data_IF_149310157149
#
_entry.id   IF_149310157149
#
_cell.length_a   1.000
_cell.length_b   1.000
_cell.length_c   1.000
_cell.angle_alpha   90.00
_cell.angle_beta   90.00
_cell.angle_gamma   90.00
#
_symmetry.space_group_name_H-M   'P 1'
#
loop_
_entity.id
_entity.type
_entity.pdbx_description
1 polymer ?
#
# COMPACT_ATOMS: atom_id res chain seq x y z
N UNK A 1 -4.73 -16.59 13.16
CA UNK A 1 -4.13 -15.06 13.19
C UNK A 1 -4.25 -15.00 11.79
N UNK A 2 -5.02 -13.60 10.86
CA UNK A 2 -5.40 -13.81 9.31
C UNK A 2 -4.81 -12.29 9.42
N UNK A 3 -4.68 -12.07 8.03
CA UNK A 3 -4.46 -10.86 7.35
C UNK A 3 -5.56 -10.40 6.43
N UNK A 4 -5.96 -9.43 7.19
CA UNK A 4 -7.61 -8.47 6.17
C UNK A 4 -6.84 -7.26 5.26
N UNK A 5 -6.71 -7.58 4.24
CA UNK A 5 -6.36 -6.00 4.02
C UNK A 5 -7.79 -5.59 2.94
N UNK A 6 -7.78 -4.97 4.21
CA UNK A 6 -9.77 -3.53 3.45
C UNK A 6 -9.01 -2.47 2.34
N UNK A 7 -9.13 -2.66 1.41
CA UNK A 7 -8.55 -1.55 0.55
C UNK A 7 -8.91 -1.22 -1.14
N UNK A 8 -7.75 -0.88 -1.75
CA UNK A 8 -8.67 -0.40 -2.75
C UNK A 8 -8.48 -1.59 -3.85
N UNK A 9 -9.37 -1.80 -4.55
CA UNK A 9 -9.01 -2.58 -6.59
C UNK A 9 -9.13 -1.38 -7.66
N UNK A 10 -8.38 -1.56 -8.29
CA UNK A 10 -8.49 -0.44 -9.31
C UNK A 10 -7.94 -1.11 -11.15
N UNK A 11 -8.63 -0.65 -12.05
CA UNK A 11 -8.21 -0.94 -13.27
C UNK A 11 -7.65 0.15 -13.70
N UNK A 12 -6.17 -0.21 -14.32
CA UNK A 12 -5.48 0.40 -14.40
C UNK A 12 -5.28 0.93 -15.99
N UNK A 13 -5.28 1.47 -17.26
CA UNK A 13 -5.56 1.64 -18.16
C UNK A 13 -4.21 2.78 -18.40
N UNK A 14 -3.13 1.99 -18.85
CA UNK A 14 -1.77 2.26 -19.14
C UNK A 14 -1.80 2.54 -20.94
N UNK A 15 -1.53 3.74 -21.10
CA UNK A 15 -1.43 4.64 -22.52
C UNK A 15 -0.08 4.81 -22.88
N UNK A 16 0.72 4.32 -23.57
CA UNK A 16 1.95 4.26 -24.02
C UNK A 16 2.02 6.03 -24.87
N UNK A 17 2.11 6.86 -24.42
CA UNK A 17 2.50 8.35 -25.46
C UNK A 17 3.79 9.15 -25.60
N UNK A 18 3.82 9.63 -26.90
CA UNK A 18 4.88 10.85 -26.91
C UNK A 18 5.72 11.97 -25.55
N UNK A 19 4.06 12.19 -25.24
CA UNK A 19 4.48 13.17 -24.48
C UNK A 19 3.35 13.63 -23.74
N UNK A 20 2.71 13.74 -22.35
CA UNK A 20 1.60 14.27 -21.59
C UNK A 20 0.50 14.94 -22.72
N UNK A 21 -0.50 14.69 -22.37
CA UNK A 21 -1.81 15.82 -23.55
C UNK A 21 -1.72 16.77 -23.18
N UNK A 22 -2.08 17.91 -23.85
CA UNK A 22 -2.24 19.24 -23.65
C UNK A 22 -3.02 19.79 -23.47
N UNK A 23 -4.12 20.67 -22.78
CA UNK A 23 -4.86 21.67 -23.18
C UNK A 23 -5.52 21.75 -24.85
N UNK A 24 -6.38 21.13 -24.63
CA UNK A 24 -7.22 21.23 -26.68
C UNK A 24 -6.31 20.55 -27.20
N UNK A 25 -5.20 19.32 -27.15
CA UNK A 25 -5.00 18.67 -27.77
C UNK A 25 -5.63 17.07 -27.66
N UNK A 26 -5.78 16.48 -29.05
CA UNK A 26 -5.97 15.11 -29.35
C UNK A 26 -4.82 14.15 -29.67
N UNK A 27 -4.08 13.46 -28.69
CA UNK A 27 -2.79 12.73 -29.02
C UNK A 27 -3.45 11.35 -29.10
N UNK A 28 -2.80 11.31 -30.03
CA UNK A 28 -3.03 9.02 -30.61
C UNK A 28 -1.87 8.45 -29.68
N UNK A 29 -2.45 7.74 -28.80
CA UNK A 29 -1.68 6.80 -28.17
C UNK A 29 -0.85 5.67 -28.96
N UNK A 30 0.36 4.98 -28.68
CA UNK A 30 0.72 4.31 -29.20
C UNK A 30 0.47 2.64 -29.22
N UNK A 31 0.15 2.35 -27.82
CA UNK A 31 -0.51 1.65 -27.43
C UNK A 31 -1.39 1.52 -26.58
N UNK A 32 -2.09 0.47 -25.67
CA UNK A 32 -2.99 0.44 -24.87
C UNK A 32 -2.48 -1.09 -23.88
N UNK A 33 -2.52 -0.64 -22.69
CA UNK A 33 -2.35 -1.94 -21.42
C UNK A 33 -3.09 -1.63 -20.46
N UNK A 34 -3.39 -3.11 -20.12
CA UNK A 34 -4.79 -3.29 -18.71
C UNK A 34 -4.33 -3.95 -17.33
N UNK A 35 -4.18 -3.68 -16.63
CA UNK A 35 -3.95 -3.86 -14.96
C UNK A 35 -4.84 -4.34 -14.33
N UNK A 36 -4.62 -5.03 -13.25
CA UNK A 36 -4.89 -5.08 -11.93
C UNK A 36 -4.07 -4.11 -11.24
N UNK A 37 -5.09 -3.45 -10.55
CA UNK A 37 -3.68 -2.37 -9.34
C UNK A 37 -4.82 -2.08 -8.63
N UNK A 38 -4.17 -0.71 -7.59
CA UNK A 38 -4.79 -0.50 -6.44
C UNK A 38 -3.55 -1.01 -5.44
N UNK A 39 -3.63 0.06 -4.29
CA UNK A 39 -2.84 -0.64 -2.81
C UNK A 39 -2.66 -1.70 -1.98
N UNK A 40 -4.18 -1.77 -2.05
CA UNK A 40 -5.17 -3.17 -1.61
C UNK A 40 -4.88 -4.13 -2.03
N UNK A 41 -4.83 -4.20 -3.54
CA UNK A 41 -5.09 -5.45 -4.28
C UNK A 41 -3.15 -6.13 -4.40
N UNK A 42 -2.11 -4.72 -4.36
CA UNK A 42 -0.76 -4.76 -4.44
C UNK A 42 -0.41 -5.56 -3.23
N UNK A 43 -0.75 -5.01 -2.56
CA UNK A 43 -0.33 -5.40 -0.55
C UNK A 43 -1.27 -7.00 -0.55
N UNK A 44 -2.41 -7.07 -0.76
CA UNK A 44 -2.99 -8.81 -0.51
C UNK A 44 -2.16 -9.77 -1.73
N UNK A 45 -1.62 -8.81 -2.21
CA UNK A 45 -0.81 -10.36 -3.41
C UNK A 45 0.59 -10.46 -2.70
N UNK A 46 0.76 -9.04 -1.71
CA UNK A 46 2.27 -9.41 -1.30
C UNK A 46 2.24 -10.01 -0.53
N UNK A 47 1.31 -10.19 0.85
CA UNK A 47 0.62 -10.97 2.10
C UNK A 47 1.07 -12.38 1.24
N UNK A 48 -0.04 -12.48 0.48
CA UNK A 48 -0.19 -14.15 -0.03
C UNK A 48 0.65 -14.38 -0.87
N UNK A 49 1.89 -13.82 -1.29
CA UNK A 49 3.02 -14.62 -2.03
C UNK A 49 4.09 -14.46 -0.94
N UNK A 50 4.19 -13.98 0.20
CA UNK A 50 4.93 -13.94 1.27
C UNK A 50 4.23 -15.63 1.98
N UNK A 51 3.49 -16.17 2.07
CA UNK A 51 2.67 -17.26 2.40
C UNK A 51 1.83 -17.28 3.68
N UNK A 52 1.60 -15.78 3.99
CA UNK A 52 0.35 -15.61 4.79
C UNK A 52 -1.52 -16.17 4.39
N UNK A 53 -1.99 -16.64 5.29
CA UNK A 53 -3.20 -16.17 4.97
C UNK A 53 -3.95 -15.11 4.92
N UNK A 54 -4.19 -14.76 3.36
CA UNK A 54 -4.70 -13.46 3.25
C UNK A 54 -6.00 -13.22 2.83
N UNK A 55 -6.44 -12.32 3.43
CA UNK A 55 -8.21 -12.03 2.80
C UNK A 55 -8.26 -10.57 2.44
N UNK A 56 -9.05 -10.30 0.98
CA UNK A 56 -8.98 -9.20 0.35
C UNK A 56 -10.60 -8.59 0.92
N UNK A 57 -10.55 -7.35 1.87
CA UNK A 57 -12.03 -6.28 1.66
C UNK A 57 -11.96 -5.45 0.57
N UNK A 58 -12.93 -5.71 0.18
CA UNK A 58 -13.18 -4.03 -0.85
C UNK A 58 -14.24 -4.34 -1.37
N UNK A 59 -14.26 -2.99 -2.71
CA UNK A 59 -15.26 -2.42 -3.26
C UNK A 59 -14.78 -2.87 -4.49
N UNK A 60 -15.80 -3.24 -5.74
CA UNK A 60 -15.79 -3.81 -7.18
C UNK A 60 -17.17 -3.40 -7.44
N UNK A 61 -17.19 -2.53 -8.92
CA UNK A 61 -18.20 -2.59 -9.80
C UNK A 61 -18.52 -3.96 -10.20
N UNK A 62 -19.91 -4.17 -10.41
CA UNK A 62 -20.44 -5.49 -10.86
C UNK A 62 -20.47 -5.92 -12.53
N UNK A 63 -19.65 -4.54 -13.35
CA UNK A 63 -19.87 -5.17 -14.67
C UNK A 63 -18.65 -5.40 -15.13
N UNK A 64 -17.37 -4.91 -14.31
CA UNK A 64 -15.97 -4.95 -15.03
C UNK A 64 -14.57 -5.71 -13.55
N UNK A 65 -15.61 -6.54 -12.83
CA UNK A 65 -14.75 -6.98 -11.34
C UNK A 65 -13.76 -8.27 -11.94
N UNK A 66 -14.19 -8.65 -13.03
CA UNK A 66 -13.80 -10.04 -13.33
C UNK A 66 -12.14 -10.04 -12.98
N UNK A 67 -11.56 -8.92 -13.48
CA UNK A 67 -10.32 -9.35 -14.01
C UNK A 67 -9.47 -9.15 -12.87
N UNK A 68 -9.65 -8.21 -11.71
CA UNK A 68 -9.81 -7.99 -10.16
C UNK A 68 -9.53 -9.30 -9.60
N UNK A 69 -10.73 -9.70 -9.36
CA UNK A 69 -10.89 -11.08 -8.74
C UNK A 69 -9.89 -12.08 -9.06
N UNK A 70 -10.06 -12.16 -10.53
CA UNK A 70 -9.39 -13.65 -10.90
C UNK A 70 -8.11 -13.20 -10.30
N UNK A 71 -7.23 -11.73 -10.59
CA UNK A 71 -5.71 -11.31 -10.36
C UNK A 71 -5.54 -12.16 -8.64
N UNK A 72 -6.56 -11.87 -8.14
CA UNK A 72 -6.04 -11.95 -6.46
C UNK A 72 -6.10 -13.63 -6.19
N UNK A 73 -7.42 -14.04 -6.72
CA UNK A 73 -7.16 -15.31 -6.58
C UNK A 73 -6.19 -16.39 -7.19
N UNK A 74 -5.62 -15.53 -7.96
CA UNK A 74 -4.56 -16.44 -8.85
C UNK A 74 -2.88 -16.25 -7.90
N UNK A 75 -3.46 -15.45 -7.27
CA UNK A 75 -2.19 -15.54 -5.91
C UNK A 75 -2.54 -15.83 -4.93
N UNK A 76 -3.58 -16.89 -4.60
CA UNK A 76 -3.70 -17.33 -3.53
C UNK A 76 -4.51 -16.74 -2.37
N UNK A 77 -4.81 -15.33 -2.96
CA UNK A 77 -5.46 -14.08 -1.68
C UNK A 77 -7.60 -14.65 -1.76
N UNK A 78 -7.87 -14.70 -0.63
CA UNK A 78 -9.13 -14.82 0.03
C UNK A 78 -10.49 -13.80 -1.05
N UNK A 79 -11.51 -14.11 -1.68
CA UNK A 79 -12.05 -12.50 -1.94
C UNK A 79 -13.32 -12.82 -1.37
N UNK A 80 -13.74 -13.63 -1.01
CA UNK A 80 -15.46 -13.61 -0.31
C UNK A 80 -15.90 -12.40 0.31
N UNK A 81 -14.79 -11.66 0.74
CA UNK A 81 -15.58 -10.25 1.68
C UNK A 81 -15.67 -9.33 0.83
N UNK A 82 -15.08 -9.32 -0.43
CA UNK A 82 -15.33 -8.53 -1.65
C UNK A 82 -16.43 -7.99 -2.19
N UNK A 83 -16.81 -6.61 -1.86
CA UNK A 83 -18.27 -6.41 -1.97
C UNK A 83 -18.42 -5.99 -4.03
N UNK A 84 -19.71 -6.27 -4.00
CA UNK A 84 -20.21 -5.81 -5.26
C UNK A 84 -21.00 -4.52 -5.39
N UNK A 85 -20.91 -2.97 -5.94
CA UNK A 85 -20.93 -1.84 -6.34
C UNK A 85 -21.67 -1.45 -7.92
N UNK A 86 -23.08 -1.08 -7.35
CA UNK A 86 -23.26 -0.17 -8.57
C UNK A 86 -22.09 0.82 -9.34
N UNK A 87 -22.19 0.75 -10.37
CA UNK A 87 -21.35 1.70 -11.10
C UNK A 87 -19.84 0.77 -11.60
N UNK A 88 -18.92 1.71 -11.87
CA UNK A 88 -17.47 0.84 -12.70
C UNK A 88 -16.89 0.69 -11.02
N UNK A 89 -15.79 0.22 -10.98
CA UNK A 89 -14.94 -0.27 -10.34
C UNK A 89 -13.77 1.16 -9.93
N UNK A 90 -12.30 1.35 -9.34
CA UNK A 90 -11.81 2.26 -9.13
C UNK A 90 -11.02 1.82 -10.26
N UNK A 91 -10.54 3.04 -10.94
CA UNK A 91 -9.36 2.95 -12.02
C UNK A 91 -8.53 4.09 -12.29
N UNK A 92 -7.79 3.82 -13.06
CA UNK A 92 -6.96 4.88 -12.98
C UNK A 92 -6.80 4.96 -15.30
N UNK A 93 -6.31 6.21 -15.14
CA UNK A 93 -6.06 6.37 -16.79
C UNK A 93 -4.46 6.92 -16.46
N UNK A 94 -3.40 6.46 -16.76
CA UNK A 94 -2.27 6.19 -16.60
C UNK A 94 -1.58 6.75 -17.92
N UNK A 95 -0.53 8.05 -18.44
CA UNK A 95 0.13 7.95 -19.49
C UNK A 95 1.80 7.81 -19.14
N UNK A 96 2.28 7.07 -19.89
CA UNK A 96 3.55 6.79 -20.31
C UNK A 96 4.58 6.84 -21.30
N UNK A 97 5.63 8.02 -20.76
CA UNK A 97 6.11 8.75 -21.75
C UNK A 97 7.60 7.44 -22.00
N UNK A 98 8.13 7.71 -23.35
CA UNK A 98 9.51 6.77 -23.40
C UNK A 98 10.61 6.84 -22.39
N UNK A 99 10.90 8.68 -21.96
CA UNK A 99 11.51 9.02 -20.51
C UNK A 99 11.33 8.06 -19.27
N UNK A 100 10.18 7.41 -19.32
CA UNK A 100 9.66 6.90 -18.08
C UNK A 100 9.08 7.45 -17.22
N UNK A 101 8.68 8.72 -17.38
CA UNK A 101 7.58 9.43 -17.09
C UNK A 101 6.04 9.30 -16.67
N UNK A 102 5.63 9.25 -15.57
CA UNK A 102 4.10 8.65 -15.77
C UNK A 102 2.86 10.53 -15.36
N UNK A 103 1.54 10.10 -15.79
CA UNK A 103 0.57 11.08 -15.50
C UNK A 103 0.16 10.38 -14.92
N UNK A 104 -1.38 10.60 -14.12
CA UNK A 104 -2.08 9.71 -13.60
C UNK A 104 -3.19 10.82 -12.94
N UNK A 105 -4.56 10.01 -13.66
CA UNK A 105 -5.77 10.71 -13.18
C UNK A 105 -6.66 9.17 -12.57
N UNK A 106 -6.93 9.15 -11.44
CA UNK A 106 -7.49 8.36 -10.46
C UNK A 106 -9.13 8.52 -10.35
N UNK A 107 -9.73 7.47 -10.63
CA UNK A 107 -11.43 7.85 -10.47
C UNK A 107 -11.39 6.69 -9.10
N UNK A 108 -12.37 6.84 -8.06
CA UNK A 108 -12.46 6.38 -6.82
C UNK A 108 -13.08 5.14 -7.20
N UNK A 109 -14.39 5.28 -7.93
CA UNK A 109 -15.31 4.65 -8.23
C UNK A 109 -15.98 4.12 -7.08
N UNK A 110 -16.43 2.44 -6.99
CA UNK A 110 -16.66 1.79 -6.16
C UNK A 110 -15.81 1.38 -4.95
N UNK A 111 -14.22 2.03 -4.91
CA UNK A 111 -13.65 1.99 -3.65
C UNK A 111 -14.03 3.35 -2.75
N UNK A 112 -15.03 4.25 -3.39
CA UNK A 112 -15.50 5.19 -2.63
C UNK A 112 -17.03 4.86 -2.12
N UNK A 113 -17.60 4.05 -2.68
CA UNK A 113 -18.96 2.92 -2.61
C UNK A 113 -18.94 2.23 -0.92
N UNK A 114 -18.42 2.73 -0.61
CA UNK A 114 -17.95 1.65 0.86
C UNK A 114 -18.52 2.56 2.15
N UNK A 115 -20.00 1.55 2.78
CA UNK A 115 -20.42 2.42 3.67
C UNK A 115 -19.89 1.61 5.16
N UNK A 116 -20.52 2.27 6.19
CA UNK A 116 -20.08 1.81 7.34
C UNK A 116 -21.19 0.17 7.72
N UNK A 117 -22.36 0.29 6.89
CA UNK A 117 -23.01 -1.28 7.15
C UNK A 117 -21.74 -1.96 6.34
N UNK A 118 -20.98 -1.77 5.53
CA UNK A 118 -20.31 -2.98 5.07
C UNK A 118 -18.83 -3.14 5.99
N UNK A 119 -18.20 -1.85 6.55
CA UNK A 119 -17.52 -2.25 7.24
C UNK A 119 -18.15 -3.18 8.73
N UNK A 120 -18.88 -3.03 8.90
CA UNK A 120 -19.40 -3.97 10.02
C UNK A 120 -19.77 -4.95 9.97
N UNK A 121 -20.46 -5.10 8.59
CA UNK A 121 -20.69 -7.23 7.86
C UNK A 121 -19.24 -7.46 7.77
N UNK A 122 -18.18 -6.86 7.10
CA UNK A 122 -16.88 -7.64 7.00
C UNK A 122 -16.27 -7.75 8.25
N UNK A 123 -16.30 -6.58 9.48
CA UNK A 123 -15.46 -6.99 10.67
C UNK A 123 -16.37 -7.81 11.26
N UNK A 124 -17.26 -8.49 10.87
CA UNK A 124 -18.07 -9.77 11.67
C UNK A 124 -16.98 -11.26 11.02
N UNK A 125 -16.29 -11.11 10.70
CA UNK A 125 -14.98 -12.11 10.00
C UNK A 125 -13.84 -12.10 10.73
N UNK A 126 -13.85 -10.94 11.47
CA UNK A 126 -12.15 -10.66 11.61
C UNK A 126 -12.37 -11.10 13.47
N UNK A 127 -11.63 -11.72 13.85
CA UNK A 127 -11.22 -11.91 15.11
C UNK A 127 -10.33 -11.26 16.04
N UNK A 128 -10.44 -10.88 17.27
CA UNK A 128 -8.79 -10.14 17.90
C UNK A 128 -7.34 -10.52 18.08
N UNK A 129 -6.70 -9.83 17.34
CA UNK A 129 -5.34 -10.61 17.18
C UNK A 129 -4.74 -10.63 15.83
N UNK A 130 -6.10 -10.61 14.73
CA UNK A 130 -6.06 -10.61 13.14
C UNK A 130 -5.48 -8.81 12.69
N UNK A 131 -4.59 -9.28 12.00
CA UNK A 131 -4.37 -8.06 11.19
C UNK A 131 -5.09 -7.35 10.14
N UNK A 132 -5.37 -6.33 10.16
CA UNK A 132 -6.05 -5.10 9.56
C UNK A 132 -4.98 -4.20 8.94
N UNK A 133 -5.08 -4.23 7.18
CA UNK A 133 -3.84 -3.73 6.79
C UNK A 133 -5.10 -2.38 5.90
N UNK A 134 -4.75 -1.27 5.72
CA UNK A 134 -4.95 0.29 5.41
C UNK A 134 -4.34 1.14 4.34
N UNK A 135 -5.02 1.02 3.52
CA UNK A 135 -4.42 2.39 2.52
C UNK A 135 -5.59 3.69 2.65
N UNK A 136 -4.95 4.42 1.74
CA UNK A 136 -5.86 6.06 2.20
C UNK A 136 -6.50 5.78 0.74
N UNK A 137 -6.86 5.19 -0.09
CA UNK A 137 -8.03 5.04 -1.23
C UNK A 137 -9.18 4.52 -0.75
N UNK A 138 -10.07 4.21 0.26
CA UNK A 138 -11.23 4.19 0.43
C UNK A 138 -12.01 4.44 1.13
N UNK A 139 -13.30 4.94 0.70
CA UNK A 139 -14.28 5.52 2.03
C UNK A 139 -14.28 4.91 3.26
N UNK A 140 -14.42 5.77 4.63
CA UNK A 140 -15.00 4.82 5.69
C UNK A 140 -13.63 4.35 6.70
N UNK A 141 -12.42 5.04 6.45
CA UNK A 141 -10.97 4.57 6.88
C UNK A 141 -11.15 4.75 8.39
N UNK A 142 -11.81 6.44 8.92
CA UNK A 142 -11.90 6.20 10.37
C UNK A 142 -12.50 5.34 11.27
N UNK A 143 -13.89 5.79 10.40
CA UNK A 143 -14.97 4.55 10.98
C UNK A 143 -13.95 3.07 11.12
N UNK A 144 -13.56 2.50 10.21
CA UNK A 144 -13.24 1.31 10.36
C UNK A 144 -11.76 1.21 11.03
N UNK A 145 -11.08 2.00 11.40
CA UNK A 145 -10.12 2.07 12.40
C UNK A 145 -10.37 2.09 13.62
N UNK A 146 -11.60 2.18 13.72
CA UNK A 146 -12.05 2.59 15.07
C UNK A 146 -12.97 1.34 15.69
N UNK A 147 -13.73 1.14 14.75
CA UNK A 147 -14.04 0.02 14.67
C UNK A 147 -12.91 -1.87 14.94
N UNK A 148 -12.49 -1.80 14.18
CA UNK A 148 -10.81 -3.10 14.22
C UNK A 148 -10.52 -2.65 15.53
N UNK A 149 -10.10 -1.24 16.50
CA UNK A 149 -9.17 -1.32 17.56
C UNK A 149 -10.18 -1.48 18.52
N UNK A 150 -11.52 -0.97 18.44
CA UNK A 150 -12.12 -2.28 19.51
C UNK A 150 -11.89 -2.97 19.87
N UNK A 151 -12.07 -3.53 18.90
CA UNK A 151 -12.36 -5.52 18.65
C UNK A 151 -11.17 -6.03 18.87
N UNK A 152 -10.10 -4.95 19.12
CA UNK A 152 -8.30 -5.52 19.29
C UNK A 152 -7.98 -6.07 18.07
N UNK A 153 -8.11 -5.98 16.76
CA UNK A 153 -7.05 -6.24 15.86
C UNK A 153 -5.73 -5.08 15.68
N UNK A 154 -4.70 -6.07 15.56
CA UNK A 154 -3.46 -5.30 14.57
C UNK A 154 -3.91 -4.86 13.45
N UNK A 155 -3.99 -2.68 13.45
CA UNK A 155 -3.71 -1.95 12.53
C UNK A 155 -2.45 -1.44 11.95
N UNK A 156 -2.28 -1.91 10.34
CA UNK A 156 -1.33 -1.53 9.55
C UNK A 156 -1.77 -0.51 8.99
N UNK A 157 -1.30 0.89 9.20
CA UNK A 157 -1.45 1.68 8.15
C UNK A 157 -0.48 2.07 6.75
N UNK A 158 -0.50 2.13 5.94
CA UNK A 158 0.09 2.90 4.70
C UNK A 158 -0.94 4.23 4.42
N UNK A 159 -0.80 5.27 4.72
CA UNK A 159 -1.12 6.46 5.08
C UNK A 159 -1.49 6.97 3.47
N UNK A 160 -1.29 6.03 2.38
CA UNK A 160 -1.01 6.97 1.08
C UNK A 160 -2.32 6.84 0.41
N UNK A 161 -2.40 7.35 -0.98
CA UNK A 161 -1.71 9.09 -1.33
C UNK A 161 -2.22 9.89 0.05
N UNK A 162 -1.43 10.67 -0.06
CA UNK A 162 -1.20 11.79 0.80
C UNK A 162 -2.83 12.84 0.86
N UNK A 163 -3.46 12.72 1.28
CA UNK A 163 -4.50 14.19 1.08
C UNK A 163 -5.39 14.51 2.27
N UNK A 164 -5.80 15.29 2.29
CA UNK A 164 -7.06 16.14 3.50
C UNK A 164 -7.53 15.09 4.33
N UNK A 165 -7.41 13.75 3.80
CA UNK A 165 -8.34 12.58 4.43
C UNK A 165 -7.41 11.99 5.97
N UNK A 166 -6.49 12.08 5.37
CA UNK A 166 -5.60 11.78 6.38
C UNK A 166 -5.50 11.77 7.75
N UNK A 167 -5.57 13.45 7.88
CA UNK A 167 -6.01 14.26 9.03
C UNK A 167 -7.23 14.08 9.45
N UNK A 168 -8.48 13.19 9.09
CA UNK A 168 -9.49 12.64 10.00
C UNK A 168 -9.70 11.29 10.27
N UNK A 169 -7.84 10.66 10.15
CA UNK A 169 -7.69 9.34 10.47
C UNK A 169 -7.24 9.32 12.12
N UNK A 170 -7.38 8.31 13.04
CA UNK A 170 -7.07 8.10 14.35
C UNK A 170 -5.98 7.45 14.35
N UNK A 171 -4.63 8.24 13.37
CA UNK A 171 -3.37 7.68 13.30
C UNK A 171 -3.14 6.96 14.65
N UNK A 172 -2.98 7.68 15.55
CA UNK A 172 -2.48 7.14 17.26
C UNK A 172 -2.95 5.34 17.15
N UNK A 173 -4.52 5.46 16.56
CA UNK A 173 -4.70 3.60 16.85
C UNK A 173 -3.96 2.92 15.29
N UNK A 174 -3.16 2.86 15.00
CA UNK A 174 -2.31 2.07 14.09
C UNK A 174 -1.34 1.81 15.07
N UNK A 175 -1.50 0.71 15.40
CA UNK A 175 0.20 -0.31 15.79
C UNK A 175 1.14 -0.47 14.72
N UNK A 176 1.11 0.08 13.50
CA UNK A 176 2.48 0.25 12.76
C UNK A 176 1.87 1.17 11.29
N UNK A 177 2.58 2.36 11.17
CA UNK A 177 2.51 3.14 10.47
C UNK A 177 3.82 3.12 9.27
N UNK A 178 3.67 2.43 8.10
CA UNK A 178 4.32 2.53 7.34
C UNK A 178 3.89 3.35 5.76
N UNK A 179 4.99 4.72 5.83
CA UNK A 179 5.19 5.66 5.06
C UNK A 179 6.10 6.04 4.36
N UNK A 180 6.45 6.84 3.26
CA UNK A 180 7.30 6.88 2.71
C UNK A 180 7.85 8.61 2.99
N UNK A 181 8.76 9.56 2.90
CA UNK A 181 9.59 10.84 3.21
C UNK A 181 8.49 11.54 3.05
N UNK A 182 7.47 11.67 1.61
CA UNK A 182 6.72 12.65 1.30
C UNK A 182 5.43 12.43 2.66
N UNK A 183 4.95 11.33 2.65
CA UNK A 183 3.91 11.05 3.61
C UNK A 183 4.37 11.57 4.95
N UNK A 184 5.47 11.17 5.33
CA UNK A 184 6.33 11.38 6.53
C UNK A 184 5.72 13.16 6.77
N UNK A 185 6.77 13.66 6.07
CA UNK A 185 6.93 14.96 5.91
C UNK A 185 5.34 15.83 5.77
N UNK A 186 4.37 15.29 5.42
CA UNK A 186 2.79 15.97 5.18
C UNK A 186 2.20 15.59 6.90
N UNK A 187 2.09 14.38 7.25
CA UNK A 187 1.77 14.41 8.34
C UNK A 187 2.22 14.92 9.64
N UNK A 188 3.93 15.21 9.53
CA UNK A 188 4.73 16.34 10.65
C UNK A 188 4.14 17.54 10.34
N UNK A 189 4.27 17.99 9.22
CA UNK A 189 4.10 19.50 9.09
C UNK A 189 2.67 19.80 9.63
N UNK A 190 1.64 19.21 8.92
CA UNK A 190 -0.24 19.42 9.58
C UNK A 190 -0.16 19.45 11.34
N UNK A 191 0.94 18.64 11.60
CA UNK A 191 0.48 18.34 12.96
C UNK A 191 1.58 19.45 14.15
N UNK A 192 2.19 20.14 13.00
CA UNK A 192 2.78 21.56 13.71
C UNK A 192 4.50 21.58 14.50
N UNK A 193 4.75 20.00 14.02
CA UNK A 193 5.97 19.77 14.13
C UNK A 193 6.87 20.62 13.73
N UNK A 194 7.76 21.51 14.48
CA UNK A 194 8.98 22.26 13.87
C UNK A 194 10.13 21.07 13.13
N UNK A 195 9.58 21.06 11.32
CA UNK A 195 10.75 20.18 10.98
C UNK A 195 11.77 21.74 9.83
N UNK A 196 12.91 21.09 9.41
CA UNK A 196 13.95 21.56 9.03
C UNK A 196 13.41 21.57 7.32
N UNK A 197 13.11 22.78 6.75
CA UNK A 197 12.95 22.80 5.20
C UNK A 197 13.45 21.13 4.66
N UNK A 198 14.66 20.76 4.65
CA UNK A 198 15.04 19.56 4.04
C UNK A 198 15.64 18.43 5.50
N UNK A 199 14.53 18.23 6.28
CA UNK A 199 14.69 17.50 7.26
C UNK A 199 14.99 15.72 6.50
N UNK A 200 16.12 15.26 6.93
CA UNK A 200 16.71 13.52 6.84
C UNK A 200 15.56 12.89 6.92
N UNK A 201 15.53 11.74 6.46
CA UNK A 201 14.79 10.17 6.94
C UNK A 201 15.41 10.17 8.64
N UNK A 202 16.29 10.67 9.09
CA UNK A 202 16.74 10.56 10.54
C UNK A 202 15.48 11.48 11.67
N UNK A 203 15.64 12.52 11.12
CA UNK A 203 14.96 13.52 11.63
C UNK A 203 12.96 13.53 11.25
N UNK A 204 12.63 13.20 10.30
CA UNK A 204 11.32 12.58 10.07
C UNK A 204 10.76 11.41 11.10
N UNK A 205 11.80 10.36 10.79
CA UNK A 205 11.49 9.14 11.81
C UNK A 205 11.65 9.34 13.44
N UNK A 206 12.09 10.30 13.84
CA UNK A 206 12.16 10.55 15.25
C UNK A 206 10.91 11.82 15.96
N UNK A 207 10.83 12.52 14.65
CA UNK A 207 9.36 13.44 14.34
C UNK A 207 8.21 12.41 14.87
N UNK A 208 8.05 11.40 14.19
CA UNK A 208 6.76 10.16 13.60
C UNK A 208 6.88 9.69 15.42
N UNK A 209 8.02 9.05 16.23
CA UNK A 209 8.34 8.49 16.65
C UNK A 209 7.78 8.96 18.19
N UNK A 210 8.40 10.57 17.94
CA UNK A 210 7.61 11.53 19.19
C UNK A 210 5.97 11.98 18.95
N UNK A 211 5.93 11.80 18.08
CA UNK A 211 4.38 12.13 17.51
C UNK A 211 3.34 10.86 17.77
N UNK A 212 3.74 9.50 17.48
CA UNK A 212 3.18 8.46 17.31
C UNK A 212 3.82 7.65 18.73
N UNK A 213 3.96 7.57 19.87
CA UNK A 213 4.75 7.07 20.65
C UNK A 213 4.21 5.62 20.77
N UNK A 214 2.81 5.01 20.88
CA UNK A 214 2.54 3.88 20.74
C UNK A 214 2.49 3.41 19.38
N UNK A 215 3.41 3.70 18.46
CA UNK A 215 3.02 3.41 16.86
C UNK A 215 4.10 3.32 16.60
N UNK A 216 4.79 1.78 15.70
CA UNK A 216 5.56 1.37 15.26
C UNK A 216 6.06 1.97 14.07
N UNK A 217 6.90 2.79 13.51
CA UNK A 217 6.72 3.69 12.70
C UNK A 217 8.08 2.81 11.78
N UNK A 218 7.38 2.36 10.25
CA UNK A 218 8.82 2.43 9.05
C UNK A 218 8.20 3.08 8.30
N UNK A 219 9.79 3.76 7.94
CA UNK A 219 10.18 4.96 7.15
C UNK A 219 10.53 4.11 5.46
N UNK A 220 9.92 4.62 4.64
CA UNK A 220 10.95 4.25 3.46
C UNK A 220 11.66 5.42 2.42
N UNK A 221 12.79 5.49 2.32
CA UNK A 221 13.31 6.36 1.32
C UNK A 221 14.11 6.34 0.27
N UNK A 222 12.89 5.46 -0.51
CA UNK A 222 13.45 5.50 -2.25
C UNK A 222 14.90 4.76 -2.41
N UNK A 223 15.87 5.63 -2.94
CA UNK A 223 17.24 5.05 -3.05
C UNK A 223 18.25 4.81 -1.85
N UNK A 224 17.93 5.50 -0.68
CA UNK A 224 18.48 5.39 0.26
C UNK A 224 17.78 4.15 1.62
N UNK A 225 16.89 3.75 1.33
CA UNK A 225 16.54 2.34 1.87
C UNK A 225 15.15 2.61 2.79
N UNK A 226 15.62 1.76 4.05
CA UNK A 226 14.06 2.09 4.80
C UNK A 226 15.16 2.25 6.32
N UNK A 227 14.30 2.55 7.24
CA UNK A 227 14.01 2.91 8.49
C UNK A 227 13.16 2.33 9.73
N UNK A 228 13.22 1.78 10.65
CA UNK A 228 12.23 1.23 11.60
C UNK A 228 12.62 2.46 13.24
N UNK A 229 11.85 2.41 13.51
CA UNK A 229 11.54 3.55 14.61
C UNK A 229 10.23 3.30 15.57
N UNK A 230 10.52 2.59 17.09
CA UNK A 230 9.76 2.69 18.47
C UNK A 230 10.26 2.63 19.34
N UNK A 231 9.82 3.57 20.07
CA UNK A 231 10.10 4.18 21.22
C UNK A 231 12.00 4.59 21.23
N UNK A 232 12.94 3.68 21.73
CA UNK A 232 13.91 3.85 21.74
C UNK A 232 14.95 3.19 21.00
N UNK A 233 13.73 2.18 20.10
CA UNK A 233 14.89 1.40 19.34
C UNK A 233 14.69 2.05 17.23
N UNK A 234 15.58 1.80 17.56
CA UNK A 234 15.90 2.55 15.87
C UNK A 234 17.16 1.20 14.97
N UNK A 235 16.64 0.80 13.48
CA UNK A 235 17.26 0.29 12.71
C UNK A 235 16.86 1.08 11.65
N UNK A 236 18.25 0.60 10.59
CA UNK A 236 17.62 1.05 9.11
C UNK A 236 18.57 -0.20 8.17
N UNK A 237 17.73 -0.46 6.81
CA UNK A 237 18.62 -1.05 5.66
C UNK A 237 18.62 -0.37 4.73
N UNK A 238 19.66 -0.41 4.11
CA UNK A 238 20.01 -0.07 2.95
C UNK A 238 19.50 -0.85 1.98
N UNK A 239 19.64 -0.18 0.13
CA UNK A 239 19.41 -0.76 -0.33
C UNK A 239 19.60 -1.75 -1.30
N UNK A 240 18.98 -3.23 -2.04
CA UNK A 240 19.77 -4.04 -2.63
C UNK A 240 19.98 -3.49 -4.12
N UNK A 241 21.29 -3.73 -4.83
CA UNK A 241 21.59 -3.10 -5.91
C UNK A 241 20.61 -3.69 -7.11
N UNK A 242 19.39 -2.98 -7.71
CA UNK A 242 19.23 -3.44 -9.18
C UNK A 242 18.73 -2.46 -9.79
N UNK A 243 18.93 -3.06 -11.60
CA UNK A 243 18.26 -2.56 -12.82
C UNK A 243 17.26 -2.10 -12.29
N UNK A 244 16.65 -0.83 -12.06
CA UNK A 244 14.83 -0.05 -12.05
C UNK A 244 14.65 -0.29 -13.44
N UNK A 245 13.36 -1.09 -13.72
CA UNK A 245 12.44 -1.37 -14.79
C UNK A 245 10.99 -0.68 -14.53
N UNK A 246 10.53 -0.74 -12.98
CA UNK A 246 9.44 -0.34 -12.68
C UNK A 246 9.34 -0.31 -11.28
N UNK A 247 9.22 0.80 -11.07
CA UNK A 247 8.88 1.36 -9.08
C UNK A 247 7.44 1.28 -9.12
N UNK A 248 6.53 0.57 -9.60
CA UNK A 248 5.16 0.75 -9.39
C UNK A 248 4.95 -0.58 -8.19
N UNK A 249 4.07 -0.49 -7.13
CA UNK A 249 4.17 -1.42 -5.87
C UNK A 249 5.51 -1.52 -5.59
N UNK A 250 6.57 -1.45 -5.33
CA UNK A 250 7.55 -1.49 -4.58
C UNK A 250 6.99 -1.00 -2.83
N UNK A 251 6.55 -0.13 -2.70
CA UNK A 251 6.25 0.22 -1.74
C UNK A 251 5.22 -0.89 -0.89
N UNK A 252 3.91 -1.28 -1.67
CA UNK A 252 2.90 -1.98 -1.28
C UNK A 252 3.76 -3.53 -1.17
N UNK A 253 5.01 -3.89 -1.84
CA UNK A 253 5.94 -5.21 -1.62
C UNK A 253 6.55 -5.15 -0.52
N UNK A 254 6.69 -4.24 -0.28
CA UNK A 254 7.83 -3.50 1.05
C UNK A 254 6.71 -3.83 2.43
N UNK A 255 5.97 -3.35 2.27
CA UNK A 255 4.45 -3.57 3.60
C UNK A 255 4.44 -5.12 3.53
N UNK A 256 3.71 -5.46 2.63
CA UNK A 256 4.12 -7.02 2.73
C UNK A 256 4.91 -7.78 3.49
N UNK A 257 6.12 -7.70 2.98
CA UNK A 257 7.28 -8.42 3.30
C UNK A 257 7.45 -7.76 4.54
N UNK A 258 7.78 -7.08 4.99
CA UNK A 258 8.05 -6.17 6.37
C UNK A 258 7.27 -7.15 7.44
N UNK A 259 5.57 -6.92 7.43
CA UNK A 259 4.57 -7.06 7.90
C UNK A 259 4.56 -8.59 8.37
N UNK A 260 4.49 -9.22 7.00
CA UNK A 260 4.54 -10.52 7.30
C UNK A 260 6.08 -11.67 7.98
N UNK A 261 7.00 -10.87 7.99
CA UNK A 261 8.44 -11.10 9.32
C UNK A 261 8.16 -10.91 10.45
N UNK A 262 7.69 -9.76 10.81
CA UNK A 262 6.81 -9.19 12.36
C UNK A 262 5.55 -10.67 12.38
N UNK A 263 4.80 -10.75 11.90
CA UNK A 263 4.05 -11.72 11.99
C UNK A 263 4.39 -13.23 12.00
N UNK A 264 5.81 -13.36 11.92
CA UNK A 264 6.29 -14.91 11.89
C UNK A 264 7.33 -14.44 13.16
N UNK A 265 7.12 -13.29 13.84
CA UNK A 265 7.84 -13.27 15.32
C UNK A 265 9.81 -12.49 15.09
N UNK A 266 9.43 -12.23 13.47
CA UNK A 266 11.27 -12.09 13.57
C UNK A 266 11.32 -9.95 14.08
N UNK A 267 12.76 -9.72 14.19
CA UNK A 267 13.16 -8.78 14.61
C UNK A 267 12.87 -7.45 13.46
N UNK A 268 12.21 -6.32 14.21
CA UNK A 268 12.46 -5.00 12.62
C UNK A 268 13.59 -5.06 12.31
N UNK A 269 15.02 -5.46 12.05
CA UNK A 269 16.27 -5.68 11.22
C UNK A 269 15.85 -6.52 10.50
N UNK A 270 15.19 -8.32 10.69
CA UNK A 270 15.39 -8.88 9.46
C UNK A 270 14.22 -8.55 8.71
N UNK A 271 13.42 -7.89 9.34
CA UNK A 271 12.26 -7.28 8.51
C UNK A 271 12.27 -6.69 7.46
N UNK A 272 13.00 -5.48 7.59
CA UNK A 272 13.32 -4.47 6.70
C UNK A 272 14.53 -5.24 6.14
N UNK A 273 15.16 -6.10 6.11
CA UNK A 273 16.05 -6.73 5.51
C UNK A 273 15.11 -7.54 4.38
N UNK A 274 14.71 -8.34 4.13
CA UNK A 274 13.54 -9.16 3.33
C UNK A 274 12.96 -8.08 2.45
N UNK A 275 11.86 -6.98 3.43
CA UNK A 275 11.35 -6.32 2.83
C UNK A 275 12.08 -5.34 1.62
N UNK A 276 13.25 -5.40 1.46
CA UNK A 276 14.33 -4.38 1.21
C UNK A 276 14.32 -5.08 -0.01
N UNK A 277 15.16 -6.43 0.04
CA UNK A 277 15.24 -7.51 -1.02
C UNK A 277 14.13 -7.50 -1.85
N UNK A 278 12.73 -7.46 -1.52
CA UNK A 278 11.39 -8.21 -2.23
C UNK A 278 10.94 -6.96 -3.13
N UNK A 279 11.23 -5.69 -2.03
CA UNK A 279 11.46 -4.70 -3.55
C UNK A 279 12.04 -4.50 -4.52
N UNK A 280 13.49 -4.92 -4.49
CA UNK A 280 14.58 -5.03 -5.39
C UNK A 280 14.44 -5.63 -6.33
N UNK A 281 13.43 -6.82 -5.77
CA UNK A 281 12.92 -8.14 -7.49
C UNK A 281 11.99 -7.74 -7.52
N UNK A 282 11.28 -6.65 -7.11
CA UNK A 282 9.92 -6.36 -7.73
C UNK A 282 10.50 -5.10 -8.46
N UNK A 283 11.14 -4.28 -8.35
CA UNK A 283 11.62 -2.72 -9.13
C UNK A 283 12.19 -3.37 -10.35
N UNK A 284 12.24 -4.49 -10.74
CA UNK A 284 13.38 -5.15 -11.27
C UNK A 284 12.64 -5.83 -12.24
N UNK A 285 11.21 -5.83 -12.00
CA UNK A 285 10.41 -6.59 -13.20
C UNK A 285 9.28 -5.69 -13.33
N UNK A 286 8.80 -5.29 -14.47
CA UNK A 286 7.53 -4.81 -15.32
C UNK A 286 6.49 -4.92 -14.69
N UNK A 287 5.73 -4.01 -14.34
CA UNK A 287 4.35 -4.95 -13.64
C UNK A 287 3.67 -3.99 -12.07
N UNK A 288 2.81 -3.64 -12.00
CA UNK A 288 2.51 -4.05 -10.00
C UNK A 288 2.71 -5.02 -9.76
N UNK A 289 1.17 -5.73 -9.92
CA UNK A 289 0.90 -7.33 -8.91
C UNK A 289 1.94 -8.60 -9.22
N UNK A 290 2.25 -8.60 -11.04
CA UNK A 290 2.66 -9.30 -11.26
C UNK A 290 4.55 -9.63 -11.17
N UNK A 291 4.74 -8.37 -10.90
CA UNK A 291 6.49 -7.77 -10.23
C UNK A 291 6.61 -8.70 -9.13
N UNK A 292 5.71 -8.76 -8.21
CA UNK A 292 5.83 -9.10 -6.69
C UNK A 292 6.17 -10.11 -6.53
N UNK A 293 7.46 -10.79 -5.86
CA UNK A 293 7.89 -11.96 -5.98
C UNK A 293 7.33 -13.02 -4.73
N UNK A 294 7.69 -14.35 -5.13
CA UNK A 294 7.62 -14.94 -4.10
C UNK A 294 8.09 -15.30 -2.87
N UNK A 295 7.95 -15.76 -1.59
CA UNK A 295 9.19 -15.94 -0.28
C UNK A 295 10.17 -16.45 -0.68
N UNK A 296 10.20 -17.66 -1.66
CA UNK A 296 11.02 -18.29 -2.15
C UNK A 296 12.21 -17.68 -2.92
N UNK A 297 11.66 -16.76 -3.85
CA UNK A 297 12.76 -15.95 -4.48
C UNK A 297 13.35 -14.75 -3.59
N UNK A 298 12.46 -14.44 -3.15
CA UNK A 298 13.21 -13.36 -1.59
C UNK A 298 14.54 -14.01 -1.02
N UNK A 299 14.11 -15.39 -0.54
CA UNK A 299 15.57 -16.31 0.28
C UNK A 299 16.08 -16.65 -0.65
N UNK A 300 16.40 -16.91 -1.47
CA UNK A 300 17.16 -17.57 -2.22
C UNK A 300 17.99 -16.38 -2.93
N UNK A 301 17.65 -14.93 -2.80
CA UNK A 301 18.32 -13.65 -3.44
C UNK A 301 19.11 -13.52 -1.75
N UNK A 302 18.92 -13.13 -0.75
CA UNK A 302 19.45 -12.45 0.49
C UNK A 302 20.40 -13.62 0.94
#
# INVERSE_FOLDING_TARGET
>A
MKVLVFGSLNIDYVYSVNHFVQPGETLLADDRQIFSGGKGLNQAIAFAKYGLETWHAGAIGEEDSAPLLKTLKEAGVYTDLVLKKEGPSGHTLIQNTPEGENCIILFGGANQAITKADVDHVLTFAEPGDYLVLQNEISEIPYLMDCAYEKGMHIVLNPSPVNAKIFQMPLEKAEYLILNEIEAAAILKETGAALAENADGTALLNGLVHKFPNSKIVLTLGKEGSMYGYRTNRCAQGIFPVKTVDTTAAGDTFTGYFVGEIINGKAPEEALKTAAMASAIAVGKKGASTSIPTLAEVRDSL
#
